data_IF_123133921977
#
_entry.id   IF_123133921977
#
_cell.length_a   1.000
_cell.length_b   1.000
_cell.length_c   1.000
_cell.angle_alpha   90.00
_cell.angle_beta   90.00
_cell.angle_gamma   90.00
#
_symmetry.space_group_name_H-M   'P 1'
#
loop_
_entity.id
_entity.type
_entity.pdbx_description
1 polymer ?
#
# COMPACT_ATOMS: atom_id res chain seq x y z
N UNK A 1 -5.15 9.15 -9.39
CA UNK A 1 -5.23 9.60 -7.75
C UNK A 1 -6.07 9.67 -7.60
N UNK A 2 -6.95 9.23 -5.79
CA UNK A 2 -7.83 9.72 -5.56
C UNK A 2 -7.32 10.34 -4.21
N UNK A 3 -8.15 11.46 -3.65
CA UNK A 3 -8.05 12.41 -2.15
C UNK A 3 -8.84 12.09 -0.81
N UNK A 4 -8.40 12.07 -0.10
CA UNK A 4 -9.04 11.65 1.06
C UNK A 4 -8.56 12.33 2.58
N UNK A 5 -9.35 12.54 3.59
CA UNK A 5 -9.03 12.95 4.65
C UNK A 5 -7.63 13.10 5.45
N UNK A 6 -7.21 12.11 4.68
CA UNK A 6 -5.64 11.30 5.42
C UNK A 6 -4.65 11.77 4.01
N UNK A 7 -4.89 12.75 3.31
CA UNK A 7 -4.15 13.07 1.66
C UNK A 7 -4.36 11.97 0.61
N UNK A 8 -3.29 12.72 -0.60
CA UNK A 8 -3.44 12.45 -1.94
C UNK A 8 -2.89 10.35 -2.08
N UNK A 9 -3.32 9.66 -3.16
CA UNK A 9 -3.45 8.30 -2.85
C UNK A 9 -3.13 8.49 -4.71
N UNK A 10 -2.23 7.13 -5.14
CA UNK A 10 -2.04 7.05 -6.50
C UNK A 10 -1.52 5.67 -6.70
N UNK A 11 -2.24 5.32 -7.52
CA UNK A 11 -2.21 3.45 -7.82
C UNK A 11 -0.75 3.26 -8.30
N UNK A 12 -0.02 2.52 -8.10
CA UNK A 12 1.37 1.54 -7.84
C UNK A 12 2.41 2.47 -7.10
N UNK A 13 1.39 2.93 -5.60
CA UNK A 13 2.48 3.55 -4.74
C UNK A 13 1.49 3.15 -3.06
N UNK A 14 3.39 2.75 -2.76
CA UNK A 14 2.50 1.98 -1.03
C UNK A 14 2.10 3.03 -0.58
N UNK A 15 0.76 2.11 0.75
CA UNK A 15 -0.16 2.61 1.48
C UNK A 15 0.18 2.08 2.62
N UNK A 16 -0.03 2.64 3.61
CA UNK A 16 -0.62 1.89 4.96
C UNK A 16 -2.63 1.93 5.40
N UNK A 17 -3.01 1.25 6.00
CA UNK A 17 -4.46 1.18 6.46
C UNK A 17 -4.06 1.62 7.91
N UNK A 18 -5.80 2.06 8.27
CA UNK A 18 -5.82 2.79 9.51
C UNK A 18 -5.80 1.54 10.78
N UNK A 19 -6.21 0.73 10.48
CA UNK A 19 -6.55 -0.07 11.73
C UNK A 19 -5.64 -1.87 11.02
N UNK A 20 -4.70 -1.54 11.34
CA UNK A 20 -3.63 -2.44 10.62
C UNK A 20 -2.79 -2.77 12.29
N UNK A 21 -3.37 -3.90 12.84
CA UNK A 21 -2.52 -4.28 14.19
C UNK A 21 -1.08 -4.57 13.93
N UNK A 22 -0.46 -4.87 13.03
CA UNK A 22 0.76 -5.37 12.26
C UNK A 22 0.58 -4.40 11.12
N UNK A 23 2.31 -4.19 11.11
CA UNK A 23 2.86 -3.32 9.63
C UNK A 23 2.46 -3.88 8.41
N UNK A 24 1.30 -3.42 7.82
CA UNK A 24 1.12 -4.19 6.56
C UNK A 24 1.57 -2.76 5.42
N UNK A 25 1.78 -3.47 4.45
CA UNK A 25 2.18 -2.54 3.05
C UNK A 25 1.21 -2.94 1.63
N UNK A 26 -0.04 -1.85 1.54
CA UNK A 26 -0.60 -2.21 0.40
C UNK A 26 -0.26 -1.57 -0.83
N UNK A 27 -0.45 -2.07 -2.30
CA UNK A 27 -0.57 -1.28 -3.41
C UNK A 27 -1.67 -1.17 -3.94
N UNK A 28 -2.19 0.32 -4.39
CA UNK A 28 -3.27 0.08 -4.76
C UNK A 28 -3.33 0.04 -6.39
N UNK A 29 -4.03 -0.55 -6.94
CA UNK A 29 -3.92 -1.17 -8.38
C UNK A 29 -4.63 -0.77 -9.62
N UNK A 30 -6.32 -0.35 -8.68
CA UNK A 30 -7.72 -0.54 -9.57
C UNK A 30 -7.97 0.97 -8.03
N UNK A 31 -8.86 2.01 -9.20
CA UNK A 31 -9.87 2.56 -8.24
C UNK A 31 -10.93 2.80 -8.85
N UNK A 32 -12.19 2.42 -8.00
CA UNK A 32 -13.59 2.70 -8.64
C UNK A 32 -14.30 3.25 -7.38
N UNK A 33 -15.79 3.58 -8.12
CA UNK A 33 -16.90 3.39 -7.16
C UNK A 33 -17.87 2.44 -7.01
N UNK A 34 -18.81 2.63 -5.96
CA UNK A 34 -19.60 1.96 -5.77
C UNK A 34 -20.68 2.06 -5.27
N UNK A 35 -22.09 3.16 -5.47
CA UNK A 35 -22.70 3.91 -5.32
C UNK A 35 -21.83 5.48 -4.73
N UNK A 36 -22.12 5.61 -3.37
CA UNK A 36 -21.17 7.00 -2.91
C UNK A 36 -20.05 6.96 -2.14
N UNK A 37 -19.74 5.30 -2.53
CA UNK A 37 -18.46 4.84 -1.65
C UNK A 37 -17.05 4.57 -3.15
N UNK A 38 -16.17 4.99 -2.42
CA UNK A 38 -15.01 4.64 -3.41
C UNK A 38 -13.98 3.54 -2.67
N UNK A 39 -13.77 3.03 -3.65
CA UNK A 39 -12.74 1.45 -3.24
C UNK A 39 -11.35 1.61 -3.90
N UNK A 40 -10.84 0.87 -3.63
CA UNK A 40 -9.24 0.56 -4.11
C UNK A 40 -9.18 -1.10 -4.54
N UNK A 41 -8.62 -1.61 -5.25
CA UNK A 41 -8.50 -3.10 -5.41
C UNK A 41 -6.66 -3.16 -5.27
N UNK A 42 -6.52 -3.41 -4.13
CA UNK A 42 -5.01 -3.38 -3.65
C UNK A 42 -4.19 -4.70 -3.16
N UNK A 43 -2.95 -4.67 -3.71
CA UNK A 43 -2.46 -6.20 -3.41
C UNK A 43 -1.77 -5.62 -2.12
N UNK A 44 -1.47 -6.49 -1.45
CA UNK A 44 -0.33 -6.54 -0.45
C UNK A 44 1.06 -6.63 -0.82
N UNK A 45 1.48 -6.23 -0.19
CA UNK A 45 3.39 -5.93 -0.26
C UNK A 45 3.83 -7.61 0.50
N UNK A 46 4.61 -8.03 0.03
CA UNK A 46 5.11 -9.34 1.01
C UNK A 46 6.72 -8.26 1.50
N UNK A 47 6.58 -8.43 2.57
CA UNK A 47 7.93 -7.91 3.39
C UNK A 47 8.76 -8.82 4.48
N UNK A 48 9.97 -9.35 3.49
CA UNK A 48 11.30 -9.78 4.11
C UNK A 48 12.28 -9.73 4.78
N UNK A 49 12.70 -9.81 6.17
CA UNK A 49 13.81 -9.28 6.97
C UNK A 49 14.89 -9.67 5.82
N UNK A 50 15.72 -8.56 5.37
CA UNK A 50 17.18 -9.02 4.95
C UNK A 50 18.05 -9.56 5.96
N UNK A 51 18.48 -10.08 6.64
CA UNK A 51 19.40 -9.92 7.91
C UNK A 51 20.71 -9.98 7.55
N UNK A 52 21.40 -9.89 5.74
CA UNK A 52 22.57 -9.38 6.03
C UNK A 52 22.58 -8.12 5.47
N UNK A 53 21.79 -7.91 4.97
CA UNK A 53 21.95 -5.84 4.89
C UNK A 53 21.28 -5.15 5.56
N UNK A 54 20.65 -5.60 7.08
CA UNK A 54 20.09 -5.22 8.16
C UNK A 54 18.93 -4.21 7.37
N UNK A 55 18.45 -4.77 6.01
CA UNK A 55 17.21 -4.24 5.35
C UNK A 55 16.00 -5.03 5.23
N UNK A 56 15.04 -4.37 4.49
CA UNK A 56 13.53 -5.40 4.46
C UNK A 56 13.51 -5.17 2.70
N UNK A 57 13.35 -6.43 2.46
CA UNK A 57 13.01 -6.94 1.27
C UNK A 57 12.09 -6.52 0.36
N UNK A 58 11.23 -5.33 0.07
CA UNK A 58 9.69 -5.53 -0.45
C UNK A 58 9.64 -6.45 -1.98
N UNK A 59 8.35 -6.96 -1.92
CA UNK A 59 8.01 -7.82 -2.89
C UNK A 59 6.55 -7.75 -2.92
N UNK A 60 6.17 -7.09 -4.12
CA UNK A 60 4.58 -6.70 -4.72
C UNK A 60 4.33 -7.98 -5.67
N UNK A 61 3.62 -8.67 -5.58
CA UNK A 61 3.13 -9.61 -7.07
C UNK A 61 2.91 -8.99 -8.29
N UNK A 62 3.66 -9.87 -8.91
CA UNK A 62 2.92 -9.36 -10.73
C UNK A 62 1.53 -8.64 -10.67
N UNK A 63 0.82 -7.45 -11.23
CA UNK A 63 -0.24 -7.04 -11.60
C UNK A 63 -0.84 -7.74 -12.14
N UNK A 64 -1.81 -7.89 -11.28
CA UNK A 64 -3.05 -9.26 -11.65
C UNK A 64 -4.28 -8.57 -12.46
N UNK A 65 -5.48 -9.03 -13.07
CA UNK A 65 -6.36 -8.51 -13.79
C UNK A 65 -7.38 -8.02 -12.81
N UNK A 66 -8.29 -7.08 -12.94
CA UNK A 66 -9.28 -6.85 -11.80
C UNK A 66 -9.78 -7.80 -11.21
N UNK A 67 -10.63 -8.66 -11.59
CA UNK A 67 -11.06 -10.26 -11.11
C UNK A 67 -10.17 -11.10 -10.40
N UNK A 68 -9.12 -10.47 -10.13
CA UNK A 68 -8.17 -11.38 -9.08
C UNK A 68 -8.12 -11.89 -7.62
N UNK A 69 -8.18 -12.87 -7.57
CA UNK A 69 -8.57 -13.40 -6.23
C UNK A 69 -7.17 -12.65 -5.38
N UNK A 70 -6.02 -12.48 -5.81
CA UNK A 70 -4.83 -11.65 -5.35
C UNK A 70 -5.12 -10.13 -4.73
N UNK A 71 -6.21 -9.96 -4.98
CA UNK A 71 -6.34 -8.20 -5.04
C UNK A 71 -7.30 -8.24 -3.67
N UNK A 72 -7.15 -7.77 -2.87
CA UNK A 72 -7.90 -7.13 -1.41
C UNK A 72 -8.98 -6.27 -2.01
N UNK A 73 -9.92 -5.60 -1.67
CA UNK A 73 -11.26 -4.52 -1.69
C UNK A 73 -10.90 -3.97 -0.80
N UNK A 74 -10.48 -2.60 -0.73
CA UNK A 74 -10.39 -1.82 0.65
C UNK A 74 -11.04 -0.65 -0.33
N UNK A 75 -12.17 -0.12 1.16
CA UNK A 75 -13.00 1.41 1.11
C UNK A 75 -11.21 2.20 0.94
N UNK A 76 -11.72 3.32 0.71
CA UNK A 76 -10.36 4.37 0.26
C UNK A 76 -10.56 5.46 1.81
N UNK A 77 -11.80 5.37 2.58
CA UNK A 77 -11.37 5.91 4.03
C UNK A 77 -10.68 4.85 5.24
N UNK A 78 -10.13 3.68 4.90
CA UNK A 78 -9.42 2.76 5.60
C UNK A 78 -7.99 3.39 5.10
N UNK A 79 -7.39 4.17 3.92
CA UNK A 79 -6.31 4.59 3.48
C UNK A 79 -5.90 5.56 4.85
N UNK A 80 -4.55 5.35 5.40
CA UNK A 80 -4.34 6.40 6.07
C UNK A 80 -2.61 6.70 5.48
N UNK A 81 -1.54 6.56 5.70
CA UNK A 81 -0.12 6.75 5.08
C UNK A 81 -0.22 6.46 3.69
N UNK A 82 -0.10 7.84 2.92
CA UNK A 82 0.62 7.91 1.99
C UNK A 82 1.88 7.55 1.60
N UNK A 83 2.68 6.63 0.37
CA UNK A 83 3.91 7.19 0.58
C UNK A 83 5.06 7.19 0.91
N UNK A 84 4.52 8.99 0.81
CA UNK A 84 5.61 9.87 1.46
C UNK A 84 5.99 9.93 2.76
N UNK A 85 4.80 9.02 3.73
CA UNK A 85 4.70 9.02 5.14
C UNK A 85 4.88 7.73 5.91
N UNK A 86 5.29 7.09 4.75
CA UNK A 86 5.17 5.19 5.26
C UNK A 86 7.10 5.28 6.50
N UNK A 87 6.82 4.73 7.32
CA UNK A 87 7.96 4.63 7.99
C UNK A 87 7.85 3.01 8.46
N UNK A 88 9.00 2.21 7.95
CA UNK A 88 9.36 1.23 8.29
C UNK A 88 9.51 0.85 9.78
N UNK A 89 8.96 -0.57 10.13
CA UNK A 89 9.24 -1.19 11.79
C UNK A 89 10.29 -0.55 12.35
N UNK A 90 11.72 -0.20 11.56
CA UNK A 90 12.66 0.30 12.16
C UNK A 90 13.14 1.42 12.08
N UNK A 91 11.46 2.19 12.01
CA UNK A 91 11.83 3.52 12.20
C UNK A 91 12.24 4.27 10.44
N UNK A 92 12.81 3.78 9.58
CA UNK A 92 13.57 4.47 8.02
C UNK A 92 12.09 4.63 7.16
N UNK A 93 12.09 5.78 6.67
CA UNK A 93 11.15 6.13 5.47
C UNK A 93 11.09 5.26 4.63
N UNK A 94 10.68 4.84 4.07
CA UNK A 94 9.95 4.04 2.94
C UNK A 94 10.55 4.68 1.80
N UNK A 95 10.33 5.85 1.42
CA UNK A 95 10.13 6.66 0.05
C UNK A 95 11.98 6.42 -0.35
N UNK A 96 12.73 7.08 0.43
CA UNK A 96 14.06 7.14 -0.35
C UNK A 96 14.64 4.70 -0.20
N UNK A 97 14.05 4.06 0.04
CA UNK A 97 14.10 3.02 -0.83
C UNK A 97 13.81 2.62 -1.92
N UNK A 98 12.41 3.03 -2.17
CA UNK A 98 12.40 2.60 -3.63
C UNK A 98 12.37 4.24 -4.99
N UNK A 99 13.56 4.70 -4.65
CA UNK A 99 13.85 5.96 -5.58
C UNK A 99 15.04 5.48 -6.67
N UNK A 100 14.97 3.89 -6.79
CA UNK A 100 16.01 3.36 -7.64
C UNK A 100 15.41 3.14 -9.09
#
# INVERSE_FOLDING_TARGET
MIETLHGHFFIYKPIQLLSSQEFELFVPIFFYKDGENSFSKCLKAVLKPNNLKKKYDVYIPSEPDFSSKLLFTINVNQFWHPFSAIQLPNGTALKPLCSS
#
